data_IF_248072508282
#
_entry.id   IF_248072508282
#
_cell.length_a   1.000
_cell.length_b   1.000
_cell.length_c   1.000
_cell.angle_alpha   90.00
_cell.angle_beta   90.00
_cell.angle_gamma   90.00
#
_symmetry.space_group_name_H-M   'P 1'
#
loop_
_entity.id
_entity.type
_entity.pdbx_description
1 polymer ?
#
# COMPACT_ATOMS: atom_id res chain seq x y z
N UNK A 1 18.22 -5.05 -16.25
CA UNK A 1 16.30 -4.92 -16.24
C UNK A 1 17.15 -4.09 -15.26
N UNK A 2 16.45 -2.60 -15.71
CA UNK A 2 15.92 -1.41 -14.62
C UNK A 2 14.75 -1.48 -13.83
N UNK A 3 14.95 -1.97 -12.63
CA UNK A 3 13.60 -1.44 -12.18
C UNK A 3 12.50 -0.43 -11.91
N UNK A 4 10.64 -0.98 -12.53
CA UNK A 4 10.50 -0.34 -12.77
C UNK A 4 9.79 0.46 -11.75
N UNK A 5 9.18 1.56 -11.73
CA UNK A 5 7.94 1.90 -10.35
C UNK A 5 6.11 1.16 -10.78
N UNK A 6 5.94 0.69 -9.64
CA UNK A 6 4.96 0.05 -9.90
C UNK A 6 4.06 1.26 -10.05
N UNK A 7 2.62 0.46 -10.78
CA UNK A 7 2.13 1.70 -11.92
C UNK A 7 0.38 1.43 -11.49
N UNK A 8 0.19 0.80 -10.44
CA UNK A 8 -1.12 0.75 -9.59
C UNK A 8 -2.00 2.24 -9.71
N UNK A 9 -3.03 2.44 -9.80
CA UNK A 9 -3.80 3.21 -9.61
C UNK A 9 -5.34 3.16 -9.08
N UNK A 10 -5.82 3.84 -7.89
CA UNK A 10 -7.11 3.77 -7.35
C UNK A 10 -8.53 3.86 -7.79
N UNK A 11 -9.03 2.14 -7.99
CA UNK A 11 -10.24 2.38 -8.35
C UNK A 11 -11.25 2.24 -7.68
N UNK A 12 -12.29 2.70 -7.41
CA UNK A 12 -13.17 3.07 -6.66
C UNK A 12 -14.18 2.08 -7.21
N UNK A 13 -14.42 0.78 -8.68
CA UNK A 13 -15.56 0.36 -9.09
C UNK A 13 -15.67 -0.74 -8.04
N UNK A 14 -15.02 -1.49 -7.61
CA UNK A 14 -15.25 -2.89 -6.88
C UNK A 14 -15.43 -2.18 -4.83
N UNK A 15 -15.24 -1.39 -4.72
CA UNK A 15 -15.39 -0.49 -3.19
C UNK A 15 -17.03 -0.57 -3.57
N UNK A 16 -17.28 0.30 -4.35
CA UNK A 16 -18.40 0.66 -4.42
C UNK A 16 -19.29 -0.01 -4.93
N UNK A 17 -19.13 -1.08 -5.02
CA UNK A 17 -20.01 -2.70 -5.23
C UNK A 17 -19.54 -3.40 -4.12
N UNK A 18 -18.87 -3.15 -3.58
CA UNK A 18 -18.53 -4.40 -2.37
C UNK A 18 -19.77 -2.88 -1.11
N UNK A 19 -19.59 -2.18 -1.13
CA UNK A 19 -20.14 -0.78 -0.72
C UNK A 19 -21.97 -0.71 -0.38
N UNK A 20 -22.38 -1.51 -1.91
CA UNK A 20 -23.54 -1.41 -2.02
C UNK A 20 -24.63 -0.06 -1.71
N UNK A 21 -24.02 0.89 -2.15
CA UNK A 21 -25.15 2.37 -1.89
C UNK A 21 -24.55 2.79 -0.34
N UNK A 22 -23.86 1.83 0.77
CA UNK A 22 -23.53 2.41 1.63
C UNK A 22 -21.98 3.18 2.00
N UNK A 23 -22.42 4.60 1.64
CA UNK A 23 -21.09 5.84 1.98
C UNK A 23 -20.55 5.51 3.07
N UNK A 24 -21.03 5.45 4.37
CA UNK A 24 -20.45 5.45 5.31
C UNK A 24 -19.22 4.19 5.50
N UNK A 25 -19.79 2.81 5.34
CA UNK A 25 -19.09 1.91 4.69
C UNK A 25 -17.95 1.92 3.85
N UNK A 26 -18.38 2.78 2.95
CA UNK A 26 -17.23 2.75 1.98
C UNK A 26 -15.99 3.81 2.74
N UNK A 27 -16.47 4.98 3.29
CA UNK A 27 -14.94 5.95 3.74
C UNK A 27 -14.50 4.84 4.33
N UNK A 28 -15.29 4.47 5.35
CA UNK A 28 -14.85 3.57 6.88
C UNK A 28 -13.75 2.59 6.30
N UNK A 29 -13.84 1.57 4.58
CA UNK A 29 -12.89 1.19 3.92
C UNK A 29 -11.74 1.83 3.41
N UNK A 30 -11.72 2.78 3.04
CA UNK A 30 -10.66 4.01 2.38
C UNK A 30 -10.07 4.54 3.65
N UNK A 31 -10.53 4.69 4.62
CA UNK A 31 -9.91 4.81 5.89
C UNK A 31 -9.07 4.20 6.56
N UNK A 32 -9.63 3.24 6.61
CA UNK A 32 -8.84 1.51 7.67
C UNK A 32 -7.90 1.83 6.35
N UNK A 33 -7.89 1.29 4.71
CA UNK A 33 -6.65 1.05 4.09
C UNK A 33 -5.40 1.93 3.92
N UNK A 34 -6.62 3.90 4.16
CA UNK A 34 -4.85 4.27 4.33
C UNK A 34 -3.98 4.78 5.47
N UNK A 35 -4.92 4.52 6.60
CA UNK A 35 -4.28 4.30 7.69
C UNK A 35 -2.92 3.53 7.90
N UNK A 36 -3.15 1.73 7.45
CA UNK A 36 -2.60 1.17 7.15
C UNK A 36 -1.51 1.14 6.61
N UNK A 37 -1.82 1.36 5.43
CA UNK A 37 -1.17 2.53 4.35
C UNK A 37 0.06 3.11 4.66
N UNK A 38 -0.18 4.37 5.34
CA UNK A 38 0.69 5.23 6.02
C UNK A 38 1.74 4.49 7.13
N UNK A 39 0.96 3.43 8.06
CA UNK A 39 1.62 2.80 9.11
C UNK A 39 2.79 2.13 7.87
N UNK A 40 2.59 1.34 7.49
CA UNK A 40 3.54 0.85 6.68
C UNK A 40 4.49 1.61 5.81
N UNK A 41 4.10 2.64 4.80
CA UNK A 41 5.44 3.82 4.49
C UNK A 41 5.97 4.20 5.80
N UNK A 42 5.78 4.58 7.02
CA UNK A 42 6.69 4.75 8.23
C UNK A 42 7.83 3.68 8.77
N UNK A 43 7.07 2.67 8.29
CA UNK A 43 7.98 1.51 8.64
C UNK A 43 8.96 1.28 7.85
N UNK A 44 8.77 1.83 6.28
CA UNK A 44 9.69 1.72 5.01
C UNK A 44 10.77 2.92 5.61
N UNK A 45 9.94 4.04 5.77
CA UNK A 45 11.20 4.69 5.90
C UNK A 45 12.36 4.44 7.42
N UNK A 46 11.40 4.41 8.45
CA UNK A 46 12.51 4.33 9.47
C UNK A 46 13.27 3.00 9.32
N UNK A 47 12.99 1.46 8.70
CA UNK A 47 13.62 0.63 8.48
C UNK A 47 14.96 0.93 7.41
N UNK A 48 14.39 1.41 6.48
CA UNK A 48 15.81 2.32 5.50
C UNK A 48 16.82 2.47 6.29
N UNK A 49 16.67 3.40 7.56
CA UNK A 49 17.36 4.41 8.06
C UNK A 49 18.18 3.13 8.94
N UNK A 50 17.82 2.88 9.67
CA UNK A 50 18.03 1.81 10.46
C UNK A 50 18.65 0.66 10.18
N UNK A 51 17.98 0.14 8.54
CA UNK A 51 18.48 -1.41 7.33
C UNK A 51 17.74 -2.59 8.91
N UNK A 52 16.83 -1.79 9.46
CA UNK A 52 15.68 -2.95 9.72
C UNK A 52 15.02 -4.01 8.69
N UNK A 53 16.08 -4.46 8.13
CA UNK A 53 15.19 -5.63 6.38
C UNK A 53 14.01 -6.80 7.65
N UNK A 54 14.12 -7.10 8.36
CA UNK A 54 13.20 -8.30 9.08
C UNK A 54 11.86 -7.46 9.17
N UNK A 55 11.82 -6.04 10.01
CA UNK A 55 10.74 -5.63 10.23
C UNK A 55 10.08 -5.40 9.20
N UNK A 56 10.59 -4.55 7.58
CA UNK A 56 10.37 -4.36 6.80
C UNK A 56 9.53 -5.60 5.87
N UNK A 57 10.27 -6.70 6.04
CA UNK A 57 9.83 -7.75 5.76
C UNK A 57 8.64 -8.72 5.89
N UNK A 58 8.53 -8.45 7.22
CA UNK A 58 7.19 -8.86 7.67
C UNK A 58 5.59 -7.69 7.98
N UNK A 59 6.39 -6.49 7.66
CA UNK A 59 5.06 -5.48 7.30
C UNK A 59 4.73 -6.32 6.20
N UNK A 60 5.48 -5.84 5.15
CA UNK A 60 5.01 -5.74 3.46
C UNK A 60 4.30 -7.32 3.26
N UNK A 61 4.79 -8.27 4.49
CA UNK A 61 3.76 -9.56 4.00
C UNK A 61 2.20 -9.27 5.03
N UNK A 62 2.29 -8.83 5.91
CA UNK A 62 1.09 -8.45 6.46
C UNK A 62 0.15 -7.81 5.69
N UNK A 63 0.59 -6.75 5.08
CA UNK A 63 0.43 -6.03 3.76
C UNK A 63 -0.10 -6.33 2.69
N UNK A 64 0.09 -7.14 1.76
CA UNK A 64 -0.31 -8.01 0.63
C UNK A 64 -1.53 -8.32 0.81
N UNK A 65 -2.64 -9.29 1.64
CA UNK A 65 -3.73 -9.04 1.68
C UNK A 65 -4.74 -8.04 1.36
N UNK A 66 -4.16 -7.02 1.80
CA UNK A 66 -5.14 -5.94 2.10
C UNK A 66 -5.08 -4.79 0.14
N UNK A 67 -3.55 -4.72 0.21
CA UNK A 67 -3.29 -4.29 -1.65
C UNK A 67 -3.90 -5.26 -2.41
N UNK A 68 -3.83 -6.28 -2.27
CA UNK A 68 -4.73 -7.35 -2.97
C UNK A 68 -6.42 -7.31 -3.43
N UNK A 69 -7.18 -6.76 -2.13
CA UNK A 69 -8.55 -6.58 -2.11
C UNK A 69 -8.68 -5.31 -2.63
N UNK A 70 -7.73 -4.40 -3.01
CA UNK A 70 -7.85 -3.43 -3.95
C UNK A 70 -7.35 -3.11 -5.49
N UNK A 71 -7.23 -4.67 -5.67
CA UNK A 71 -6.42 -5.01 -7.01
C UNK A 71 -5.03 -4.32 -7.38
N UNK A 72 -4.51 -3.78 -6.57
CA UNK A 72 -2.95 -2.90 -6.68
C UNK A 72 -2.05 -4.39 -6.76
N UNK A 73 -2.28 -4.80 -7.80
CA UNK A 73 -1.36 -6.15 -8.16
C UNK A 73 0.16 -5.88 -8.29
N UNK A 74 0.52 -4.66 -9.16
CA UNK A 74 2.06 -3.96 -9.34
C UNK A 74 2.75 -4.02 -8.07
N UNK A 75 1.93 -2.81 -7.08
CA UNK A 75 2.18 -2.62 -5.78
C UNK A 75 2.87 -4.31 -4.46
N UNK A 76 1.40 -5.23 -4.58
CA UNK A 76 1.37 -6.46 -4.28
C UNK A 76 2.20 -7.45 -4.13
N UNK A 77 2.71 -7.41 -5.85
CA UNK A 77 3.62 -8.07 -6.60
C UNK A 77 5.01 -7.29 -5.87
N UNK A 78 5.32 -6.00 -5.60
CA UNK A 78 6.59 -5.34 -5.34
C UNK A 78 6.35 -5.95 -3.49
N UNK A 79 5.31 -5.72 -3.13
CA UNK A 79 5.64 -6.53 -1.35
C UNK A 79 5.62 -7.53 -1.32
N UNK A 80 5.72 -8.51 -2.33
CA UNK A 80 5.91 -9.98 -2.14
C UNK A 80 7.75 -9.99 -2.17
N UNK A 81 8.01 -9.30 -3.34
CA UNK A 81 9.18 -9.04 -3.83
C UNK A 81 10.31 -9.02 -2.34
N UNK A 82 9.96 -7.59 -1.64
CA UNK A 82 10.59 -7.32 -0.02
C UNK A 82 10.59 -8.07 0.73
N UNK A 83 9.20 -9.07 0.95
CA UNK A 83 9.32 -9.95 1.62
C UNK A 83 10.24 -10.66 1.56
N UNK A 84 10.42 -11.83 0.50
CA UNK A 84 10.82 -12.95 -0.27
C UNK A 84 12.67 -12.28 -0.20
N UNK A 85 12.99 -11.33 -0.38
CA UNK A 85 14.55 -10.57 -0.25
C UNK A 85 14.88 -10.29 0.79
N UNK A 86 13.83 -9.97 1.90
CA UNK A 86 14.11 -9.33 3.53
C UNK A 86 14.55 -10.55 4.61
N UNK A 87 13.38 -11.59 4.24
CA UNK A 87 12.96 -12.65 4.91
C UNK A 87 13.54 -14.21 4.66
N UNK A 88 13.26 -14.30 3.16
CA UNK A 88 14.01 -15.45 2.76
C UNK A 88 15.39 -16.07 2.05
N UNK A 89 15.44 -14.92 1.52
CA UNK A 89 16.97 -14.90 0.31
C UNK A 89 17.91 -13.92 1.01
N UNK A 90 17.20 -13.23 2.09
CA UNK A 90 18.30 -12.15 2.11
C UNK A 90 19.26 -11.40 1.39
N UNK A 91 18.99 -10.81 0.35
CA UNK A 91 19.44 -10.33 -0.19
C UNK A 91 19.35 -8.27 -0.28
N UNK A 92 20.09 -8.37 0.66
CA UNK A 92 20.07 -6.68 1.47
C UNK A 92 19.99 -5.93 0.15
N UNK A 93 21.15 -5.69 -0.72
CA UNK A 93 21.76 -5.06 -1.38
C UNK A 93 20.63 -4.43 -2.05
N UNK A 94 19.59 -5.21 -2.78
CA UNK A 94 18.24 -4.66 -3.72
C UNK A 94 17.13 -3.95 -2.96
N UNK A 95 16.97 -4.26 -1.50
CA UNK A 95 16.17 -3.40 -1.22
C UNK A 95 15.74 -2.39 -0.92
N UNK A 96 17.02 -1.45 -0.71
CA UNK A 96 16.41 0.28 -0.95
C UNK A 96 15.92 0.55 -1.64
N UNK A 97 16.33 0.01 -2.87
CA UNK A 97 16.04 0.58 -4.03
C UNK A 97 13.99 0.25 -4.70
N UNK A 98 14.35 -1.07 -4.53
CA UNK A 98 12.36 -1.33 -4.51
C UNK A 98 11.51 -1.08 -3.21
N UNK A 99 12.42 -1.08 -2.36
CA UNK A 99 11.59 -0.37 -1.19
C UNK A 99 10.84 1.29 -1.43
N UNK A 100 12.20 1.80 -1.84
CA UNK A 100 11.73 3.58 -2.51
C UNK A 100 11.18 3.33 -3.41
N UNK A 101 10.96 2.79 -4.10
CA UNK A 101 9.61 2.60 -5.48
C UNK A 101 8.80 2.28 -5.15
N UNK A 102 8.21 1.59 -4.03
CA UNK A 102 7.25 0.82 -3.33
C UNK A 102 6.51 1.76 -2.33
N UNK A 103 7.59 2.48 -1.54
CA UNK A 103 6.60 3.94 -1.10
C UNK A 103 6.26 5.08 -2.08
N UNK A 104 6.95 5.07 -2.79
CA UNK A 104 6.58 5.91 -3.78
C UNK A 104 5.09 5.85 -4.84
N UNK A 105 5.13 4.73 -4.79
CA UNK A 105 3.54 4.32 -5.46
C UNK A 105 2.72 3.99 -4.36
N UNK A 106 2.87 3.60 -3.29
CA UNK A 106 2.01 3.73 -2.09
C UNK A 106 1.34 4.89 -1.67
N UNK A 107 2.69 6.10 -1.47
CA UNK A 107 1.99 7.68 -1.19
C UNK A 107 0.87 7.77 -2.54
N UNK A 108 1.35 7.29 -3.89
CA UNK A 108 0.45 8.14 -4.61
C UNK A 108 -0.72 7.59 -4.68
N UNK A 109 -1.02 6.27 -3.92
CA UNK A 109 -2.41 5.52 -3.91
C UNK A 109 -3.29 5.87 -2.93
N UNK A 110 -2.21 6.63 -1.62
CA UNK A 110 -3.02 6.92 -0.59
C UNK A 110 -3.49 8.41 -0.97
N UNK A 111 -3.20 9.18 -1.69
CA UNK A 111 -3.68 10.37 -2.14
C UNK A 111 -4.69 9.98 -3.02
N UNK A 112 -4.90 9.44 -3.56
CA UNK A 112 -6.11 8.77 -4.63
C UNK A 112 -7.13 8.29 -4.24
N UNK A 113 -6.96 7.72 -3.18
CA UNK A 113 -7.58 6.99 -2.25
C UNK A 113 -8.47 8.13 -1.10
N UNK A 114 -7.92 8.90 -0.76
CA UNK A 114 -8.78 10.09 0.10
C UNK A 114 -8.96 10.86 -0.35
N UNK A 115 -8.75 11.41 -2.13
CA UNK A 115 -9.08 12.25 -2.55
C UNK A 115 -10.57 11.59 -3.58
N UNK A 116 -10.84 9.83 -3.05
CA UNK A 116 -12.22 9.48 -3.43
C UNK A 116 -13.10 9.38 -2.58
N UNK A 117 -12.73 9.71 -1.68
CA UNK A 117 -13.85 9.82 -0.20
C UNK A 117 -15.30 10.63 -0.09
N UNK A 118 -16.43 9.84 -0.25
CA UNK A 118 -17.60 10.88 -0.34
C UNK A 118 -17.68 11.42 1.03
N UNK A 119 -17.61 12.97 0.51
CA UNK A 119 -18.28 13.78 1.82
C UNK A 119 -19.50 13.98 1.62
N UNK A 120 -20.72 13.49 2.69
CA UNK A 120 -22.24 13.61 3.12
C UNK A 120 -22.10 15.01 2.96
N UNK A 121 -22.58 15.80 2.07
CA UNK A 121 -23.22 17.28 2.10
C UNK A 121 -24.42 16.92 3.20
N UNK A 122 -24.05 17.27 4.03
CA UNK A 122 -24.46 17.88 5.22
C UNK A 122 -24.75 19.03 5.69
N UNK A 123 -25.13 19.93 5.13
CA UNK A 123 -25.59 21.37 5.69
C UNK A 123 -25.45 22.52 4.67
N UNK A 124 -26.59 22.41 3.74
CA UNK A 124 -26.88 23.97 3.32
C UNK A 124 -28.77 24.13 4.35
#
# INVERSE_FOLDING_TARGET
MKPTLPTDTFNVAVLKQTANGDSQFFNMMIENFTMNAKALVEVFESGLSQKDWIEIGEKAHKAIPSFKFFKFNAISSSLAEIEDLALRKKKYEYLPDIISKTKTAILAIIKQSEAAKIVDSENE
#
